data_IF_474361339601
#
_entry.id   IF_474361339601
#
_cell.length_a   1.000
_cell.length_b   1.000
_cell.length_c   1.000
_cell.angle_alpha   90.00
_cell.angle_beta   90.00
_cell.angle_gamma   90.00
#
_symmetry.space_group_name_H-M   'P 1'
#
loop_
_entity.id
_entity.type
_entity.pdbx_description
1 polymer ?
#
# COMPACT_ATOMS: atom_id res chain seq x y z
N UNK A 1 34.87 -7.87 1.91
CA UNK A 1 33.39 -7.38 1.81
C UNK A 1 32.71 -7.68 3.37
N UNK A 2 31.77 -7.21 3.77
CA UNK A 2 31.95 -7.07 5.47
C UNK A 2 29.99 -7.56 5.45
N UNK A 3 30.11 -8.17 6.65
CA UNK A 3 29.07 -9.75 7.20
C UNK A 3 27.74 -8.58 6.53
N UNK A 4 27.34 -7.23 6.93
CA UNK A 4 26.24 -6.66 6.73
C UNK A 4 26.08 -6.88 4.82
N UNK A 5 27.18 -6.45 3.92
CA UNK A 5 27.02 -6.60 2.53
C UNK A 5 26.37 -7.84 2.12
N UNK A 6 26.61 -9.05 2.83
CA UNK A 6 25.94 -10.25 2.28
C UNK A 6 25.12 -10.15 2.69
N UNK A 7 24.44 -10.10 4.14
CA UNK A 7 23.12 -10.13 4.31
C UNK A 7 22.12 -9.32 3.67
N UNK A 8 22.43 -8.05 3.54
CA UNK A 8 21.79 -7.06 2.35
C UNK A 8 21.28 -8.09 1.02
N UNK A 9 22.56 -8.41 0.75
CA UNK A 9 22.89 -8.87 -0.77
C UNK A 9 21.49 -10.35 -0.73
N UNK A 10 21.61 -10.85 0.71
CA UNK A 10 20.65 -12.41 0.50
C UNK A 10 19.38 -11.99 0.65
N UNK A 11 19.12 -10.47 1.39
CA UNK A 11 17.70 -9.81 1.51
C UNK A 11 17.04 -8.98 0.02
N UNK A 12 17.84 -8.90 -0.39
CA UNK A 12 17.66 -8.22 -1.73
C UNK A 12 16.97 -9.34 -2.74
N UNK A 13 17.69 -10.25 -2.82
CA UNK A 13 17.35 -11.57 -3.98
C UNK A 13 16.28 -12.07 -3.13
N UNK A 14 16.07 -12.11 -2.10
CA UNK A 14 14.64 -12.92 -1.18
C UNK A 14 13.33 -11.79 -1.85
N UNK A 15 13.56 -10.71 -1.67
CA UNK A 15 12.67 -9.65 -1.97
C UNK A 15 12.06 -9.74 -3.63
N UNK A 16 13.42 -9.52 -4.35
CA UNK A 16 13.22 -10.03 -5.84
C UNK A 16 12.65 -11.36 -5.91
N UNK A 17 12.35 -12.61 -5.92
CA UNK A 17 11.81 -14.09 -5.98
C UNK A 17 10.29 -13.52 -5.54
N UNK A 18 10.46 -13.22 -4.39
CA UNK A 18 8.55 -12.74 -3.99
C UNK A 18 7.74 -11.78 -5.17
N UNK A 19 8.71 -11.17 -5.21
CA UNK A 19 8.22 -9.83 -6.41
C UNK A 19 7.98 -10.68 -7.56
N UNK A 20 8.65 -11.54 -8.03
CA UNK A 20 8.92 -12.20 -9.23
C UNK A 20 7.66 -13.20 -9.26
N UNK A 21 7.32 -13.85 -7.95
CA UNK A 21 6.29 -14.12 -8.50
C UNK A 21 4.75 -13.70 -8.26
N UNK A 22 4.88 -12.46 -7.33
CA UNK A 22 3.91 -11.73 -7.32
C UNK A 22 3.45 -10.81 -8.81
N UNK A 23 4.16 -10.53 -9.35
CA UNK A 23 4.29 -9.87 -11.15
C UNK A 23 3.27 -11.11 -11.60
N UNK A 24 3.84 -12.03 -11.46
CA UNK A 24 3.94 -13.19 -12.48
C UNK A 24 2.64 -13.58 -12.31
N UNK A 25 1.68 -13.78 -11.10
CA UNK A 25 0.44 -13.70 -10.61
C UNK A 25 -0.14 -12.77 -11.57
N UNK A 26 0.05 -11.37 -11.48
CA UNK A 26 -0.78 -10.54 -11.76
C UNK A 26 -0.65 -10.50 -13.50
N UNK A 27 0.52 -10.85 -14.13
CA UNK A 27 0.36 -11.04 -15.27
C UNK A 27 0.41 -12.41 -15.89
N UNK A 28 -0.53 -13.35 -15.44
CA UNK A 28 -1.05 -14.99 -15.59
C UNK A 28 0.49 -15.39 -16.79
N UNK A 29 1.83 -15.14 -16.26
CA UNK A 29 2.67 -16.22 -16.86
C UNK A 29 3.17 -16.77 -15.78
N UNK A 30 4.43 -17.31 -16.43
CA UNK A 30 5.53 -18.04 -15.60
C UNK A 30 6.48 -17.12 -14.63
N UNK A 31 6.92 -17.56 -13.39
CA UNK A 31 7.59 -16.88 -12.92
C UNK A 31 9.10 -16.58 -13.76
N UNK A 32 9.34 -17.62 -14.11
CA UNK A 32 10.59 -17.67 -15.09
C UNK A 32 10.40 -16.71 -16.42
N UNK A 33 9.58 -16.49 -16.77
CA UNK A 33 9.34 -15.34 -18.25
C UNK A 33 9.52 -13.92 -17.91
N UNK A 34 9.09 -13.81 -16.26
CA UNK A 34 9.56 -12.63 -15.77
C UNK A 34 10.44 -12.04 -15.17
N UNK A 35 11.10 -13.11 -14.58
CA UNK A 35 12.42 -12.83 -14.06
C UNK A 35 13.46 -11.85 -14.23
N UNK A 36 13.92 -12.05 -15.35
CA UNK A 36 15.33 -11.31 -15.98
C UNK A 36 14.83 -9.49 -15.88
N UNK A 37 12.83 -9.37 -15.92
CA UNK A 37 12.45 -8.26 -15.95
C UNK A 37 12.66 -7.62 -14.90
N UNK A 38 11.83 -8.53 -13.51
CA UNK A 38 12.29 -7.80 -12.23
C UNK A 38 13.76 -7.79 -11.67
N UNK A 39 14.58 -8.67 -12.35
CA UNK A 39 15.77 -8.26 -11.45
C UNK A 39 16.72 -7.12 -12.25
N UNK A 40 16.32 -6.97 -13.76
CA UNK A 40 16.92 -5.65 -14.28
C UNK A 40 15.98 -4.61 -13.64
N UNK A 41 14.81 -4.51 -13.43
CA UNK A 41 14.10 -3.02 -12.43
C UNK A 41 14.19 -2.93 -10.99
N UNK A 42 14.87 -4.07 -10.53
CA UNK A 42 15.32 -3.98 -9.02
C UNK A 42 16.97 -3.38 -8.92
N UNK A 43 17.74 -3.85 -10.29
CA UNK A 43 18.93 -3.44 -10.14
C UNK A 43 18.67 -2.19 -10.88
N UNK A 44 18.32 -1.55 -11.01
CA UNK A 44 18.02 -0.23 -11.57
C UNK A 44 18.00 0.70 -10.02
N UNK A 45 17.00 0.15 -9.53
CA UNK A 45 16.41 0.57 -8.67
C UNK A 45 17.39 0.83 -7.35
N UNK A 46 18.00 -0.39 -7.06
CA UNK A 46 19.24 -0.30 -6.06
C UNK A 46 20.30 0.53 -6.73
N UNK A 47 20.91 0.55 -8.33
CA UNK A 47 21.63 1.94 -8.44
C UNK A 47 21.12 3.48 -7.96
N UNK A 48 19.91 3.19 -8.73
CA UNK A 48 19.63 4.77 -8.64
C UNK A 48 19.47 5.95 -7.00
N UNK A 49 18.64 4.59 -6.35
CA UNK A 49 18.34 5.37 -4.78
C UNK A 49 18.88 4.01 -4.22
N UNK A 50 20.30 4.67 -3.89
CA UNK A 50 21.26 4.02 -2.75
C UNK A 50 21.10 4.89 -1.51
N UNK A 51 20.25 3.37 -0.65
CA UNK A 51 19.99 4.22 0.89
C UNK A 51 19.09 5.55 1.29
N UNK A 52 18.50 5.39 0.57
CA UNK A 52 17.38 6.65 0.58
C UNK A 52 16.26 5.48 1.06
N UNK A 53 15.74 5.67 2.21
CA UNK A 53 14.48 5.79 2.99
C UNK A 53 13.43 5.88 2.02
N UNK A 54 13.29 5.45 0.92
CA UNK A 54 12.24 6.28 -0.06
C UNK A 54 10.59 5.95 1.01
N UNK A 55 9.86 7.19 1.19
CA UNK A 55 8.78 7.45 1.53
C UNK A 55 7.48 6.36 0.31
N UNK A 56 7.45 5.28 0.51
CA UNK A 56 6.01 4.72 -0.43
C UNK A 56 5.38 4.86 0.20
N UNK A 57 4.39 5.83 -0.58
CA UNK A 57 2.98 6.04 0.20
C UNK A 57 2.20 4.44 0.10
N UNK A 58 1.86 4.22 1.55
CA UNK A 58 1.18 2.85 0.88
C UNK A 58 0.09 2.80 0.15
N UNK A 59 0.42 2.38 -0.73
CA UNK A 59 -0.89 2.10 -1.88
C UNK A 59 -2.06 3.29 -2.14
N UNK A 60 -2.06 3.85 -3.08
CA UNK A 60 -3.25 4.74 -3.49
C UNK A 60 -4.16 4.13 -3.74
N UNK A 61 -4.20 3.15 -3.33
CA UNK A 61 -5.83 2.62 -2.94
C UNK A 61 -6.20 2.89 -1.78
N UNK A 62 -6.49 4.23 -1.54
CA UNK A 62 -7.68 5.09 -0.99
C UNK A 62 -8.74 3.61 -0.11
N UNK A 63 -7.68 3.01 1.34
CA UNK A 63 -8.62 2.99 2.25
C UNK A 63 -8.80 4.49 2.59
N UNK A 64 -9.49 4.98 1.75
CA UNK A 64 -10.71 5.91 2.10
C UNK A 64 -11.69 5.11 2.55
N UNK A 65 -12.06 5.59 3.84
CA UNK A 65 -13.43 5.38 4.40
C UNK A 65 -14.39 5.49 3.15
N UNK A 66 -15.62 5.23 3.35
CA UNK A 66 -16.57 5.51 2.22
C UNK A 66 -17.44 6.59 3.05
N UNK A 67 -16.78 7.73 3.06
CA UNK A 67 -17.23 9.24 3.50
C UNK A 67 -18.53 9.47 2.92
N UNK A 68 -18.99 9.14 1.94
CA UNK A 68 -20.14 9.38 1.16
C UNK A 68 -21.35 8.39 2.09
N UNK A 69 -20.95 7.64 2.31
CA UNK A 69 -22.21 6.01 2.61
C UNK A 69 -22.04 6.68 4.88
N UNK A 70 -20.94 6.78 5.09
CA UNK A 70 -21.02 7.28 6.28
C UNK A 70 -21.55 8.78 6.36
N UNK A 71 -21.56 9.60 5.68
CA UNK A 71 -22.40 10.82 5.60
C UNK A 71 -23.77 10.88 4.96
N UNK A 72 -24.37 9.67 4.49
CA UNK A 72 -25.51 9.28 4.29
C UNK A 72 -26.16 8.90 5.66
N UNK A 73 -25.59 7.83 6.24
CA UNK A 73 -25.96 7.57 7.74
C UNK A 73 -26.21 8.56 8.69
N UNK A 74 -25.20 9.21 8.59
CA UNK A 74 -25.71 11.15 9.49
C UNK A 74 -26.80 11.63 9.14
N UNK A 75 -27.28 11.62 7.62
CA UNK A 75 -28.20 12.28 7.50
C UNK A 75 -29.71 11.32 7.95
N UNK A 76 -29.09 9.65 7.73
CA UNK A 76 -30.30 8.99 8.15
C UNK A 76 -30.10 8.96 9.81
N UNK A 77 -29.76 9.89 10.09
CA UNK A 77 -30.05 9.83 11.83
C UNK A 77 -29.29 8.94 12.54
N UNK A 78 -29.10 7.72 12.25
CA UNK A 78 -27.71 6.58 12.64
C UNK A 78 -27.25 6.95 13.61
N UNK A 79 -27.20 6.30 14.55
CA UNK A 79 -26.21 6.59 16.17
C UNK A 79 -24.50 6.52 16.03
N UNK A 80 -24.00 7.42 16.23
CA UNK A 80 -22.43 7.28 16.11
C UNK A 80 -21.38 5.89 16.25
N UNK A 81 -22.40 5.31 17.63
CA UNK A 81 -21.84 4.33 17.96
C UNK A 81 -22.42 2.69 16.93
N UNK A 82 -23.71 3.05 15.76
CA UNK A 82 -23.86 2.34 15.12
C UNK A 82 -22.85 2.68 13.78
N UNK A 83 -22.62 3.66 13.27
CA UNK A 83 -21.75 3.82 11.77
C UNK A 83 -20.34 3.53 12.71
N UNK A 84 -19.70 3.81 13.61
CA UNK A 84 -18.16 3.32 14.18
C UNK A 84 -18.47 2.33 14.18
N UNK A 85 -19.17 1.25 14.95
CA UNK A 85 -19.48 0.15 14.63
C UNK A 85 -19.49 -0.96 13.30
N UNK A 86 -20.24 -0.14 12.12
CA UNK A 86 -20.59 -0.52 10.99
C UNK A 86 -19.29 -0.89 9.91
N UNK A 87 -17.95 0.52 9.90
CA UNK A 87 -17.28 0.95 9.32
C UNK A 87 -15.84 0.51 9.94
N UNK A 88 -16.11 -0.23 11.59
CA UNK A 88 -14.93 -0.07 11.85
C UNK A 88 -13.55 0.64 12.47
N UNK A 89 -14.47 2.04 12.47
CA UNK A 89 -13.89 3.06 12.89
C UNK A 89 -14.13 3.75 14.41
N UNK A 90 -13.23 4.08 15.04
CA UNK A 90 -13.23 4.95 16.32
C UNK A 90 -13.83 6.15 16.20
N UNK A 91 -14.36 6.86 17.16
CA UNK A 91 -14.89 8.43 17.09
C UNK A 91 -14.39 9.40 16.62
N UNK A 92 -12.82 9.29 17.12
CA UNK A 92 -11.98 10.37 16.67
C UNK A 92 -11.73 10.32 14.67
N UNK A 93 -11.70 9.35 14.12
CA UNK A 93 -11.61 8.68 13.12
C UNK A 93 -13.16 9.13 12.28
N UNK A 94 -14.40 9.00 12.70
CA UNK A 94 -15.48 9.88 11.94
C UNK A 94 -15.54 11.11 11.84
N UNK A 95 -15.30 11.74 12.97
CA UNK A 95 -15.28 12.97 12.84
C UNK A 95 -14.21 13.87 11.91
N UNK A 96 -12.85 13.13 11.79
CA UNK A 96 -12.11 13.54 11.27
C UNK A 96 -12.00 13.59 9.90
N UNK A 97 -13.03 12.51 9.23
CA UNK A 97 -13.24 12.64 7.91
C UNK A 97 -14.38 13.25 7.37
N UNK A 98 -15.66 13.97 8.65
CA UNK A 98 -16.51 15.14 8.34
C UNK A 98 -15.63 16.10 8.21
N UNK A 99 -14.90 16.71 8.82
CA UNK A 99 -14.25 17.57 8.64
C UNK A 99 -13.39 18.03 7.86
N UNK A 100 -12.74 16.85 7.16
CA UNK A 100 -12.07 17.43 5.58
C UNK A 100 -13.02 17.72 4.73
N UNK A 101 -12.79 18.99 4.40
CA UNK A 101 -13.56 19.69 2.86
C UNK A 101 -13.44 18.48 1.52
N UNK A 102 -14.47 18.26 1.36
CA UNK A 102 -15.23 17.98 -0.10
C UNK A 102 -13.59 18.27 -1.16
N UNK A 103 -13.15 17.73 -1.10
CA UNK A 103 -12.02 17.80 -2.46
C UNK A 103 -13.17 17.42 -3.83
N UNK A 104 -13.74 18.28 -4.26
CA UNK A 104 -14.64 18.02 -5.56
C UNK A 104 -16.05 19.31 -4.93
N UNK A 105 -15.73 20.41 -5.29
CA UNK A 105 -16.38 21.25 -5.96
C UNK A 105 -15.99 21.99 -6.93
#
# INVERSE_FOLDING_TARGET
MSRNTVRNKVRISELTEELAVGAALRLRCGSDDIRSVVEAVVAYLVEEYPAQDLYIPASMQSSAYPVDEIRKGMREQESVRSLCKRFRIDRRTLYRLLDEPSANE
#
